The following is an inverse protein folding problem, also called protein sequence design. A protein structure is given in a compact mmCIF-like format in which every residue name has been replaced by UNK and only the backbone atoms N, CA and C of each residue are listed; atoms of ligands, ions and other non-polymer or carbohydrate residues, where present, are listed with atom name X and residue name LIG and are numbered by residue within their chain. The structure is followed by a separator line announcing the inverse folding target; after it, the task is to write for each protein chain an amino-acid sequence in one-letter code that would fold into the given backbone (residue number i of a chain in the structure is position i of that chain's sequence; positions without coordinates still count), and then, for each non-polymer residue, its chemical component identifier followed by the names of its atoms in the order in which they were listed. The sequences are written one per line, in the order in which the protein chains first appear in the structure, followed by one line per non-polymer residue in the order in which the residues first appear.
data_IF_217756984527
#
_entry.id   IF_217756984527
#
_cell.length_a   1.000
_cell.length_b   1.000
_cell.length_c   1.000
_cell.angle_alpha   90.00
_cell.angle_beta   90.00
_cell.angle_gamma   90.00
#
_symmetry.space_group_name_H-M   'P 1'
#
loop_
_entity.id
_entity.type
_entity.pdbx_description
1 polymer ?
#
# COMPACT_ATOMS: atom_id res chain seq x y z
N UNK A 1 9.68 7.36 11.77
CA UNK A 1 8.21 6.39 10.79
C UNK A 1 7.54 5.55 11.36
N UNK A 2 8.05 4.22 11.61
CA UNK A 2 7.16 3.19 12.22
C UNK A 2 5.85 3.38 13.13
N UNK A 3 6.66 4.16 14.41
CA UNK A 3 4.89 4.40 15.37
C UNK A 3 4.36 5.20 14.62
N UNK A 4 4.45 5.94 13.54
CA UNK A 4 3.63 7.48 12.89
C UNK A 4 2.69 6.66 12.04
N UNK A 5 3.36 6.02 11.74
CA UNK A 5 2.53 5.26 10.20
C UNK A 5 1.37 3.88 11.52
N UNK A 6 1.71 3.36 11.67
CA UNK A 6 1.23 1.59 12.68
C UNK A 6 0.68 2.30 14.03
N UNK A 7 0.68 3.43 14.91
CA UNK A 7 0.26 3.95 16.00
C UNK A 7 -0.13 5.13 15.82
N UNK A 8 -0.19 5.81 14.92
CA UNK A 8 -0.64 7.62 14.31
C UNK A 8 -1.81 7.49 13.39
N UNK A 9 -2.23 9.04 13.07
CA UNK A 9 -3.40 8.86 12.12
C UNK A 9 -4.73 9.35 12.82
N UNK A 10 -5.31 9.50 14.46
CA UNK A 10 -6.10 10.18 14.84
C UNK A 10 -6.31 9.91 15.93
N UNK A 11 -7.45 10.38 16.82
CA UNK A 11 -7.96 10.26 17.49
C UNK A 11 -8.40 8.77 18.34
N UNK A 12 -7.97 7.64 17.16
CA UNK A 12 -8.07 6.03 17.71
C UNK A 12 -9.62 5.08 17.23
N UNK A 13 -10.24 5.74 16.39
CA UNK A 13 -11.09 5.39 15.53
C UNK A 13 -10.77 3.96 14.65
N UNK A 14 -9.69 4.30 14.63
CA UNK A 14 -9.23 2.93 12.83
C UNK A 14 -8.05 2.74 13.31
N UNK A 15 -7.67 1.44 12.35
CA UNK A 15 -6.26 0.35 12.56
C UNK A 15 -6.10 0.64 11.28
N UNK A 16 -5.42 1.64 11.11
CA UNK A 16 -4.66 1.45 9.94
C UNK A 16 -3.22 0.55 9.78
N UNK A 17 -3.81 -0.31 8.11
CA UNK A 17 -2.81 -1.12 7.80
C UNK A 17 -1.60 -0.73 7.22
N UNK A 18 -0.20 -0.89 7.45
CA UNK A 18 1.05 -0.31 6.53
C UNK A 18 1.24 -1.26 5.84
N UNK A 19 1.58 -1.60 4.36
CA UNK A 19 2.58 -1.95 3.68
C UNK A 19 3.43 -1.22 3.06
N UNK A 20 4.73 -1.67 2.90
CA UNK A 20 6.32 -1.44 3.36
C UNK A 20 6.94 -1.77 1.88
N UNK A 21 6.70 -1.31 1.19
CA UNK A 21 7.47 -2.22 -0.07
C UNK A 21 9.13 -1.78 -0.28
N UNK A 22 10.30 -2.69 -0.92
CA UNK A 22 11.17 -2.59 -0.36
C UNK A 22 11.84 -2.45 -2.06
N UNK A 23 10.76 -2.78 -3.62
CA UNK A 23 11.53 -2.37 -4.67
C UNK A 23 10.38 -1.90 -5.27
N UNK A 24 10.38 -1.76 -6.86
CA UNK A 24 9.59 -0.79 -7.23
C UNK A 24 8.25 -2.01 -8.02
N UNK A 25 8.89 -2.98 -8.20
CA UNK A 25 7.47 -4.36 -8.44
C UNK A 25 6.81 -3.99 -6.91
N UNK A 26 7.77 -4.54 -5.92
CA UNK A 26 6.66 -4.58 -4.76
C UNK A 26 5.96 -3.29 -4.45
N UNK A 27 6.12 -1.85 -4.94
CA UNK A 27 5.19 -0.88 -5.01
C UNK A 27 4.10 -1.55 -5.78
N UNK A 28 4.31 -1.71 -6.64
CA UNK A 28 3.00 -1.98 -8.00
C UNK A 28 2.20 -2.88 -7.27
N UNK A 29 2.97 -3.71 -6.75
CA UNK A 29 2.39 -5.51 -6.04
C UNK A 29 1.34 -5.25 -5.08
N UNK A 30 1.78 -4.35 -4.15
CA UNK A 30 1.45 -4.22 -2.65
C UNK A 30 0.19 -2.73 -3.22
N UNK A 31 0.50 -2.10 -4.04
CA UNK A 31 -0.94 -1.35 -4.51
C UNK A 31 -2.44 -2.03 -5.10
N UNK A 32 -1.72 -2.69 -5.75
CA UNK A 32 -2.99 -3.53 -5.87
C UNK A 32 -3.25 -4.40 -4.52
N UNK A 33 -3.02 -5.24 -3.77
CA UNK A 33 -3.18 -5.46 -2.10
C UNK A 33 -3.81 -4.63 -1.33
N UNK A 34 -3.29 -3.19 -1.57
CA UNK A 34 -4.04 -2.13 -0.71
C UNK A 34 -5.31 -1.71 -1.30
N UNK A 35 -5.80 -1.87 -2.23
CA UNK A 35 -7.00 -1.76 -2.87
C UNK A 35 -8.05 -3.13 -2.25
N UNK A 36 -7.62 -3.96 -2.77
CA UNK A 36 -8.25 -5.61 -2.26
C UNK A 36 -8.77 -5.36 -0.28
N UNK A 37 -7.58 -4.83 0.36
CA UNK A 37 -7.63 -4.90 2.11
C UNK A 37 -8.40 -3.74 2.13
N UNK A 38 -8.04 -2.83 1.19
CA UNK A 38 -9.06 -1.88 1.93
C UNK A 38 -10.80 -2.07 1.28
N UNK A 39 -10.77 -2.59 0.61
CA UNK A 39 -12.08 -2.96 0.30
C UNK A 39 -13.21 -3.82 1.47
N UNK A 40 -12.24 -5.06 1.57
CA UNK A 40 -12.15 -5.82 2.32
C UNK A 40 -12.94 -5.73 3.52
N UNK A 41 -11.58 -4.76 4.56
CA UNK A 41 -11.27 -4.22 5.89
C UNK A 41 -12.59 -2.97 6.22
N UNK A 42 -12.96 -1.95 4.84
CA UNK A 42 -13.55 -1.26 4.88
C UNK A 42 -13.21 0.36 6.10
N UNK A 43 -11.65 -0.10 5.50
CA UNK A 43 -10.59 0.84 6.42
C UNK A 43 -9.57 1.52 5.38
N UNK A 44 -9.03 2.90 5.48
CA UNK A 44 -7.90 3.66 5.11
C UNK A 44 -6.98 2.27 5.01
N UNK A 45 -6.06 2.62 4.10
CA UNK A 45 -4.46 1.80 3.95
C UNK A 45 -3.33 2.84 3.77
N UNK A 46 -2.07 2.40 4.20
CA UNK A 46 -0.87 3.24 3.97
C UNK A 46 0.20 2.40 3.15
N UNK A 47 0.44 3.06 2.18
CA UNK A 47 1.88 2.09 1.35
C UNK A 47 2.89 3.40 1.81
N UNK A 48 3.73 2.83 2.72
CA UNK A 48 5.04 3.46 2.99
C UNK A 48 6.27 3.53 2.27
N UNK A 49 6.56 3.63 1.52
CA UNK A 49 7.74 4.12 0.68
C UNK A 49 8.74 5.28 1.01
N UNK A 50 9.30 5.13 0.57
CA UNK A 50 10.69 6.28 0.70
C UNK A 50 11.06 6.70 -0.55
N UNK A 51 12.07 8.21 -0.49
CA UNK A 51 12.67 8.94 -1.26
C UNK A 51 13.44 8.18 -2.17
N UNK A 52 14.46 6.93 -1.24
CA UNK A 52 14.76 6.57 -3.02
C UNK A 52 14.05 5.66 -4.01
N UNK A 53 13.17 4.74 -3.10
CA UNK A 53 12.08 3.81 -3.92
C UNK A 53 11.26 5.01 -4.49
N UNK A 54 10.91 6.13 -4.39
CA UNK A 54 10.09 7.14 -5.44
C UNK A 54 10.99 7.69 -6.25
N UNK A 55 12.20 7.48 -6.47
CA UNK A 55 12.94 8.01 -7.43
C UNK A 55 14.03 7.08 -8.30
N UNK A 56 13.35 5.40 -7.87
CA UNK A 56 14.02 4.13 -8.47
C UNK A 56 13.03 3.82 -10.11
N UNK A 57 13.54 3.44 -10.91
CA UNK A 57 13.32 2.82 -12.18
C UNK A 57 13.86 1.20 -12.47
N UNK A 58 12.70 0.63 -11.97
CA UNK A 58 13.33 -0.83 -12.42
C UNK A 58 11.80 -1.48 -13.47
N UNK A 59 12.78 -2.46 -14.20
CA UNK A 59 10.83 -3.12 -14.90
C UNK A 59 10.66 -3.84 -14.32
N UNK A 60 9.10 -3.63 -14.12
CA UNK A 60 7.58 -4.00 -13.37
C UNK A 60 7.00 -4.86 -14.24
N UNK A 61 6.44 -5.96 -13.98
CA UNK A 61 5.24 -6.96 -14.31
C UNK A 61 3.97 -7.04 -13.57
N UNK A 62 2.93 -6.24 -14.57
CA UNK A 62 2.09 -6.01 -13.98
C UNK A 62 0.82 -6.93 -14.22
N UNK A 63 0.32 -7.39 -12.89
CA UNK A 63 -1.10 -8.23 -12.62
C UNK A 63 -1.92 -7.90 -14.20
N UNK A 64 -2.20 -8.89 -14.67
CA UNK A 64 -3.60 -9.01 -15.43
C UNK A 64 -4.79 -9.20 -14.73
N UNK A 65 -5.04 -7.80 -13.87
CA UNK A 65 -6.44 -7.47 -12.79
C UNK A 65 -7.38 -7.27 -14.11
N UNK A 66 -8.46 -8.16 -14.40
CA UNK A 66 -9.90 -7.60 -14.88
C UNK A 66 -10.57 -6.50 -13.93
N UNK A 67 -10.86 -6.08 -14.48
CA UNK A 67 -11.17 -4.33 -13.65
C UNK A 67 -12.45 -4.88 -13.40
N UNK A 68 -12.63 -4.45 -11.96
CA UNK A 68 -13.71 -5.42 -10.81
C UNK A 68 -14.62 -6.10 -11.51
N UNK A 69 -15.00 -7.02 -11.29
CA UNK A 69 -16.54 -7.46 -11.88
C UNK A 69 -17.19 -7.12 -10.65
N UNK A 70 -18.46 -6.22 -10.54
CA UNK A 70 -19.34 -6.27 -9.63
C UNK A 70 -19.75 -7.22 -9.16
#
# INVERSE_FOLDING_TARGET
DYFQATRGGGHGDYHLVVLAPSSVQEMADLTYLAFDLADKYRNPMMILADAILGQMMEGVKLKNVPAHAE
#
